data_IF_454711513414
#
_entry.id   IF_454711513414
#
_cell.length_a   1.000
_cell.length_b   1.000
_cell.length_c   1.000
_cell.angle_alpha   90.00
_cell.angle_beta   90.00
_cell.angle_gamma   90.00
#
_symmetry.space_group_name_H-M   'P 1'
#
loop_
_entity.id
_entity.type
_entity.pdbx_description
1 polymer ?
#
# COMPACT_ATOMS: atom_id res chain seq x y z
N UNK A 1 13.17 -17.63 -7.39
CA UNK A 1 11.92 -16.81 -7.49
C UNK A 1 10.88 -17.04 -6.70
N UNK A 2 10.87 -17.74 -5.10
CA UNK A 2 9.66 -17.11 -4.02
C UNK A 2 10.27 -15.87 -3.63
N UNK A 3 11.84 -15.91 -3.63
CA UNK A 3 12.55 -14.79 -2.52
C UNK A 3 12.24 -13.73 -3.32
N UNK A 4 11.98 -13.30 -4.60
CA UNK A 4 11.97 -12.49 -5.53
C UNK A 4 10.93 -11.46 -4.97
N UNK A 5 9.61 -12.14 -5.27
CA UNK A 5 8.30 -11.82 -5.11
C UNK A 5 7.85 -11.13 -3.36
N UNK A 6 8.94 -11.83 -2.04
CA UNK A 6 8.68 -11.61 -0.87
C UNK A 6 9.61 -10.25 -1.18
N UNK A 7 10.81 -10.13 -1.71
CA UNK A 7 11.49 -8.74 -1.70
C UNK A 7 10.39 -7.63 -2.10
N UNK A 8 9.89 -8.11 -3.08
CA UNK A 8 8.81 -6.71 -3.91
C UNK A 8 7.64 -6.78 -2.72
N UNK A 9 7.25 -7.84 -1.73
CA UNK A 9 6.24 -7.40 -0.76
C UNK A 9 6.84 -6.64 0.23
N UNK A 10 7.85 -6.68 0.82
CA UNK A 10 8.39 -6.35 1.99
C UNK A 10 9.12 -4.72 1.55
N UNK A 11 9.16 -4.70 0.38
CA UNK A 11 9.52 -3.14 -0.53
C UNK A 11 8.02 -2.22 -0.40
N UNK A 12 6.77 -3.08 -0.78
CA UNK A 12 5.49 -2.45 -0.65
C UNK A 12 5.03 -2.45 0.67
N UNK A 13 5.25 -2.94 1.61
CA UNK A 13 4.96 -2.61 2.89
C UNK A 13 5.92 -1.49 3.54
N UNK A 14 7.01 -1.27 3.20
CA UNK A 14 7.70 -0.37 3.69
C UNK A 14 7.45 1.01 3.14
N UNK A 15 6.98 0.76 1.78
CA UNK A 15 6.27 1.60 0.67
C UNK A 15 4.94 2.56 1.44
N UNK A 16 4.03 1.58 2.07
CA UNK A 16 2.62 1.38 2.97
C UNK A 16 3.30 2.47 3.89
N UNK A 17 4.33 1.42 5.12
CA UNK A 17 4.45 2.25 5.83
C UNK A 17 4.81 3.79 6.17
N UNK A 18 5.77 4.49 5.23
CA UNK A 18 6.42 5.51 5.04
C UNK A 18 5.13 6.44 4.68
N UNK A 19 3.92 5.96 3.52
CA UNK A 19 2.97 6.66 3.01
C UNK A 19 1.90 6.78 4.58
N UNK A 20 2.07 6.10 5.22
CA UNK A 20 1.02 5.88 6.31
C UNK A 20 1.53 6.80 7.47
N UNK A 21 2.44 6.78 7.89
CA UNK A 21 3.19 7.98 8.42
C UNK A 21 3.11 9.64 7.66
N UNK A 22 2.99 9.48 6.55
CA UNK A 22 3.28 10.84 6.03
C UNK A 22 1.41 11.22 5.71
N UNK A 23 0.42 10.63 5.69
CA UNK A 23 -0.77 10.81 5.98
C UNK A 23 -1.48 10.89 7.54
N UNK A 24 -0.76 10.40 8.23
CA UNK A 24 -0.77 10.40 9.75
C UNK A 24 -0.31 12.28 9.97
N UNK A 25 0.98 12.88 9.48
CA UNK A 25 1.11 14.02 9.63
C UNK A 25 0.34 15.07 8.61
N UNK A 26 0.04 14.76 7.25
CA UNK A 26 -0.73 15.34 6.74
C UNK A 26 -2.15 15.77 7.45
N UNK A 27 -2.70 14.43 7.39
CA UNK A 27 -4.09 14.48 8.03
C UNK A 27 -4.26 15.04 9.41
N UNK A 28 -3.42 14.45 10.42
CA UNK A 28 -3.79 14.49 11.40
C UNK A 28 -5.14 14.41 12.20
N UNK A 29 -5.08 13.33 12.05
CA UNK A 29 -6.61 12.35 12.45
C UNK A 29 -6.60 12.76 13.59
N UNK A 30 -6.13 12.69 15.03
CA UNK A 30 -6.61 12.64 15.84
C UNK A 30 -7.20 13.78 16.41
N UNK A 31 -7.09 15.55 15.93
CA UNK A 31 -7.50 16.61 15.87
C UNK A 31 -9.48 16.63 16.34
N UNK A 32 -10.04 16.03 15.13
CA UNK A 32 -11.66 15.96 15.37
C UNK A 32 -11.65 14.61 14.37
N UNK A 33 -13.16 14.19 14.70
CA UNK A 33 -13.77 12.83 14.24
C UNK A 33 -13.95 13.24 12.46
N UNK A 34 -14.25 14.49 11.40
CA UNK A 34 -13.83 14.69 10.08
C UNK A 34 -12.72 14.39 9.75
N UNK A 35 -11.49 14.82 10.48
CA UNK A 35 -9.91 14.41 9.85
C UNK A 35 -9.58 12.94 10.12
N UNK A 36 -10.57 12.16 11.12
CA UNK A 36 -10.14 10.87 11.29
C UNK A 36 -10.91 10.08 10.00
N UNK A 37 -12.00 10.56 9.82
CA UNK A 37 -12.92 9.98 8.36
C UNK A 37 -12.36 10.18 6.54
N UNK A 38 -11.45 11.39 6.92
CA UNK A 38 -10.61 11.69 5.76
C UNK A 38 -9.52 11.06 5.55
N UNK A 39 -8.95 10.69 7.11
CA UNK A 39 -7.84 9.67 6.76
C UNK A 39 -8.08 8.19 6.55
N UNK A 40 -9.19 7.61 7.04
CA UNK A 40 -9.71 6.34 6.98
C UNK A 40 -9.97 6.26 5.13
N UNK A 41 -10.63 7.07 4.89
CA UNK A 41 -10.93 7.64 3.43
C UNK A 41 -9.26 7.13 2.59
N UNK A 42 -8.66 8.44 2.70
CA UNK A 42 -7.50 8.72 2.56
C UNK A 42 -5.96 6.78 1.90
N UNK A 43 -6.46 6.46 3.53
CA UNK A 43 -6.06 5.08 3.98
C UNK A 43 -6.61 3.47 2.81
N UNK A 44 -7.57 3.72 2.48
CA UNK A 44 -8.56 2.92 2.07
C UNK A 44 -7.99 3.05 0.44
N UNK A 45 -7.72 4.33 -0.04
CA UNK A 45 -7.58 4.95 -1.83
C UNK A 45 -5.88 4.25 -1.43
N UNK A 46 -4.95 4.82 -0.60
CA UNK A 46 -3.70 4.35 -0.39
C UNK A 46 -3.98 2.50 -0.55
N UNK A 47 -4.12 1.70 0.02
CA UNK A 47 -4.08 0.35 0.03
C UNK A 47 -4.58 0.24 -1.12
N UNK A 48 -5.72 0.36 -1.88
CA UNK A 48 -6.10 0.06 -2.84
C UNK A 48 -5.15 0.15 -4.19
N UNK A 49 -4.23 1.27 -4.46
CA UNK A 49 -3.71 1.65 -5.41
C UNK A 49 -2.21 0.74 -5.17
N UNK A 50 -1.81 1.00 -3.79
CA UNK A 50 -0.74 -0.16 -3.92
C UNK A 50 -0.88 -1.47 -4.16
N UNK A 51 -1.69 -2.02 -3.82
CA UNK A 51 -2.59 -3.51 -3.75
C UNK A 51 -2.42 -3.99 -5.38
N UNK A 52 -2.77 -3.22 -6.20
CA UNK A 52 -2.90 -3.02 -7.37
C UNK A 52 -1.37 -2.83 -7.71
N UNK A 53 -0.70 -1.94 -7.92
CA UNK A 53 0.22 -1.50 -8.55
C UNK A 53 1.48 -2.97 -7.74
N UNK A 54 1.31 -3.50 -6.69
CA UNK A 54 1.89 -4.57 -6.13
C UNK A 54 1.58 -5.57 -7.21
N UNK A 55 0.65 -6.30 -7.39
CA UNK A 55 -0.07 -7.21 -8.47
C UNK A 55 0.16 -7.21 -9.93
N UNK A 56 -0.24 -5.20 -10.28
CA UNK A 56 0.33 -5.38 -11.80
C UNK A 56 2.34 -5.87 -12.04
N UNK A 57 2.65 -5.34 -11.08
CA UNK A 57 4.08 -5.38 -11.17
C UNK A 57 4.25 -7.10 -10.71
N UNK A 58 4.02 -7.69 -10.06
CA UNK A 58 4.26 -8.90 -9.52
C UNK A 58 3.96 -9.94 -11.34
N UNK A 59 2.89 -9.69 -11.44
CA UNK A 59 1.99 -9.95 -12.88
C UNK A 59 3.42 -9.95 -13.93
N UNK A 60 3.75 -8.71 -14.13
CA UNK A 60 4.47 -8.34 -15.48
C UNK A 60 5.46 -8.76 -15.14
N UNK A 61 6.25 -8.89 -14.09
CA UNK A 61 7.71 -9.27 -14.02
C UNK A 61 7.77 -11.41 -13.55
N UNK A 62 6.43 -11.80 -13.14
CA UNK A 62 6.18 -13.31 -12.74
C UNK A 62 5.00 -13.50 -12.94
N UNK A 63 5.03 -13.70 -14.71
CA UNK A 63 3.24 -14.23 -14.71
C UNK A 63 2.92 -15.29 -14.83
N UNK A 64 3.87 -16.53 -14.43
CA UNK A 64 3.56 -17.57 -13.60
C UNK A 64 3.30 -17.98 -12.15
N UNK A 65 3.29 -16.53 -11.44
CA UNK A 65 2.95 -16.79 -9.67
C UNK A 65 1.21 -16.10 -10.02
N UNK A 66 0.67 -15.78 -10.91
CA UNK A 66 -1.05 -15.24 -11.02
C UNK A 66 -1.69 -16.30 -11.79
N UNK A 67 -1.16 -16.96 -12.93
CA UNK A 67 -2.35 -18.00 -13.68
C UNK A 67 -1.79 -19.78 -12.97
N UNK A 68 -1.82 -19.29 -12.05
CA UNK A 68 -1.75 -20.69 -11.16
C UNK A 68 -2.97 -20.73 -10.10
#
# INVERSE_FOLDING_TARGET
>A
MRISVLLIIIAFLAAAFFLNVYFQKLINPRKSPGRLLLYFLATIVMILGLTTLMIFIIGRLFPQEIMK
#
